data_IF_556550413626
#
_entry.id   IF_556550413626
#
_cell.length_a   1.000
_cell.length_b   1.000
_cell.length_c   1.000
_cell.angle_alpha   90.00
_cell.angle_beta   90.00
_cell.angle_gamma   90.00
#
_symmetry.space_group_name_H-M   'P 1'
#
loop_
_entity.id
_entity.type
_entity.pdbx_description
1 polymer ?
#
# COMPACT_ATOMS: atom_id res chain seq x y z
N UNK A 1 -19.64 -2.22 -12.06
CA UNK A 1 -18.92 -3.40 -12.33
C UNK A 1 -17.34 -2.75 -12.42
N UNK A 2 -16.85 -1.70 -13.36
CA UNK A 2 -15.81 -1.14 -13.73
C UNK A 2 -14.89 -1.13 -12.32
N UNK A 3 -15.80 -0.05 -11.28
CA UNK A 3 -15.12 0.00 -9.70
C UNK A 3 -14.94 -0.84 -9.33
N UNK A 4 -15.59 -2.62 -9.68
CA UNK A 4 -14.96 -3.87 -8.88
C UNK A 4 -13.65 -4.06 -9.54
N UNK A 5 -13.63 -4.05 -10.81
CA UNK A 5 -12.58 -4.69 -11.86
C UNK A 5 -11.39 -3.55 -11.14
N UNK A 6 -11.17 -2.45 -10.93
CA UNK A 6 -10.42 -1.52 -10.24
C UNK A 6 -10.21 -2.13 -9.39
N UNK A 7 -10.80 -1.88 -7.97
CA UNK A 7 -10.62 -2.52 -7.08
C UNK A 7 -10.04 -3.97 -6.46
N UNK A 8 -10.33 -4.73 -7.63
CA UNK A 8 -9.65 -6.19 -7.21
C UNK A 8 -8.06 -6.02 -8.36
N UNK A 9 -7.93 -5.69 -9.52
CA UNK A 9 -7.09 -4.94 -10.13
C UNK A 9 -5.59 -4.34 -9.00
N UNK A 10 -6.48 -3.48 -8.25
CA UNK A 10 -5.39 -2.63 -7.14
C UNK A 10 -4.94 -3.92 -5.93
N UNK A 11 -5.81 -4.56 -5.48
CA UNK A 11 -5.80 -5.58 -4.22
C UNK A 11 -4.66 -7.10 -4.91
N UNK A 12 -5.45 -7.98 -6.06
CA UNK A 12 -4.64 -8.61 -6.92
C UNK A 12 -2.98 -8.13 -7.15
N UNK A 13 -2.77 -6.97 -7.70
CA UNK A 13 -1.63 -6.36 -8.36
C UNK A 13 -0.71 -6.17 -7.10
N UNK A 14 -1.43 -5.46 -6.19
CA UNK A 14 -0.56 -5.13 -4.91
C UNK A 14 0.07 -6.57 -4.39
N UNK A 15 -0.71 -7.58 -4.02
CA UNK A 15 -0.14 -8.53 -3.75
C UNK A 15 0.55 -9.19 -4.39
N UNK A 16 0.60 -9.56 -5.57
CA UNK A 16 1.46 -10.30 -6.65
C UNK A 16 2.30 -9.36 -6.84
N UNK A 17 2.56 -8.38 -6.70
CA UNK A 17 4.35 -7.23 -6.47
C UNK A 17 4.82 -7.50 -5.02
N UNK A 18 3.79 -7.60 -4.07
CA UNK A 18 4.68 -8.22 -2.45
C UNK A 18 5.36 -9.90 -2.73
N UNK A 19 4.54 -10.56 -3.35
CA UNK A 19 4.65 -11.91 -3.41
C UNK A 19 6.16 -12.50 -4.46
N UNK A 20 5.82 -11.36 -5.20
CA UNK A 20 7.72 -11.60 -6.26
C UNK A 20 8.09 -10.13 -6.00
N UNK A 21 8.16 -9.73 -5.10
CA UNK A 21 9.74 -8.60 -4.77
C UNK A 21 10.51 -9.49 -4.06
N UNK A 22 11.70 -9.02 -4.64
CA UNK A 22 13.31 -9.36 -4.29
C UNK A 22 13.80 -7.97 -3.72
N UNK A 23 13.27 -7.18 -3.42
CA UNK A 23 13.37 -5.95 -2.74
C UNK A 23 12.39 -5.30 -1.90
N UNK A 24 13.26 -5.20 -0.56
CA UNK A 24 11.89 -4.32 0.32
C UNK A 24 11.65 -2.97 -0.26
N UNK A 25 11.98 -2.36 -1.01
CA UNK A 25 11.24 -1.39 -1.97
C UNK A 25 10.06 -1.84 -2.83
N UNK A 26 10.28 -2.82 -3.05
CA UNK A 26 9.26 -3.43 -4.18
C UNK A 26 8.04 -4.04 -3.24
N UNK A 27 8.77 -4.54 -2.07
CA UNK A 27 7.38 -4.60 -0.88
C UNK A 27 6.84 -4.00 -0.91
N UNK A 28 7.39 -2.35 -0.12
CA UNK A 28 6.75 -1.04 0.15
C UNK A 28 5.69 -1.05 -1.12
N UNK A 29 6.28 -0.59 -2.30
CA UNK A 29 5.02 -0.33 -3.28
C UNK A 29 4.04 -0.99 -3.28
N UNK A 30 4.39 -2.76 -3.32
CA UNK A 30 2.81 -3.32 -3.32
C UNK A 30 2.30 -3.09 -2.28
N UNK A 31 2.36 -3.31 -0.56
CA UNK A 31 1.77 -2.31 0.28
C UNK A 31 0.76 -1.45 0.17
N UNK A 32 2.14 -0.16 -0.86
CA UNK A 32 0.98 1.08 -1.14
C UNK A 32 -0.10 0.93 -2.16
N UNK A 33 0.21 -0.46 -2.94
CA UNK A 33 -1.17 -0.53 -3.59
C UNK A 33 -2.59 -0.93 -2.82
N UNK A 34 -1.83 -1.53 -1.84
CA UNK A 34 -3.24 -2.26 -1.51
C UNK A 34 -3.62 -0.81 -0.70
N UNK A 35 -3.16 -0.17 -0.09
CA UNK A 35 -3.68 1.54 0.66
C UNK A 35 -4.32 1.99 -0.32
N UNK A 36 -3.80 2.38 -1.94
CA UNK A 36 -4.69 3.07 -3.19
C UNK A 36 -5.95 2.46 -3.21
N UNK A 37 -6.28 0.58 -2.88
CA UNK A 37 -7.24 0.18 -2.80
C UNK A 37 -8.10 0.47 -2.16
N UNK A 38 -7.90 0.48 -0.73
CA UNK A 38 -8.75 0.88 0.31
C UNK A 38 -9.44 2.45 -0.07
N UNK A 39 -8.19 3.13 0.04
CA UNK A 39 -9.14 4.34 -0.40
C UNK A 39 -10.17 4.83 -1.17
N UNK A 40 -9.32 3.51 -2.62
CA UNK A 40 -11.02 3.62 -3.71
C UNK A 40 -11.82 3.01 -3.21
N UNK A 41 -11.97 2.15 -2.24
CA UNK A 41 -13.29 1.29 -1.72
C UNK A 41 -13.67 2.70 -0.79
N UNK A 42 -12.96 3.48 0.19
CA UNK A 42 -13.73 4.88 0.31
C UNK A 42 -14.39 5.67 -0.53
N UNK A 43 -13.78 5.69 -1.27
CA UNK A 43 -14.51 7.05 -2.34
C UNK A 43 -15.66 6.21 -2.80
N UNK A 44 -15.81 4.82 -3.33
CA UNK A 44 -17.41 4.07 -3.89
C UNK A 44 -18.09 3.97 -3.14
N UNK A 45 -17.65 3.97 -1.74
CA UNK A 45 -18.81 4.04 -0.67
C UNK A 45 -19.01 5.25 -0.39
N UNK A 46 -18.34 6.63 -0.77
CA UNK A 46 -19.11 8.03 -0.72
C UNK A 46 -18.71 8.12 0.65
N UNK A 47 -17.55 7.87 1.57
CA UNK A 47 -17.43 8.05 3.26
C UNK A 47 -16.30 8.56 2.70
N UNK A 48 -16.28 10.18 2.89
CA UNK A 48 -14.88 11.08 3.07
C UNK A 48 -14.52 10.71 4.05
N UNK A 49 -14.78 9.91 5.78
CA UNK A 49 -13.96 9.74 6.73
C UNK A 49 -13.47 8.49 6.69
N UNK A 50 -13.75 7.20 5.39
CA UNK A 50 -13.42 6.01 5.57
C UNK A 50 -11.67 6.38 4.58
N UNK A 51 -11.92 7.56 3.56
CA UNK A 51 -10.79 8.17 3.00
C UNK A 51 -9.63 8.42 3.60
N UNK A 52 -10.20 9.54 4.25
CA UNK A 52 -9.60 10.24 5.53
C UNK A 52 -8.91 9.05 5.85
N UNK A 53 -9.39 8.21 6.59
CA UNK A 53 -8.71 7.15 7.37
C UNK A 53 -7.36 6.10 6.97
N UNK A 54 -7.94 5.85 5.52
CA UNK A 54 -7.39 4.61 4.86
C UNK A 54 -5.88 5.92 4.86
N UNK A 55 -6.25 6.79 3.94
CA UNK A 55 -5.09 7.81 3.67
C UNK A 55 -3.89 8.05 4.56
N UNK A 56 -4.62 8.48 6.02
CA UNK A 56 -3.68 8.54 7.66
C UNK A 56 -2.92 7.48 7.58
N UNK A 57 -3.50 6.32 7.86
CA UNK A 57 -2.42 4.98 8.12
C UNK A 57 -1.97 4.43 6.74
N UNK A 58 -2.16 4.94 5.65
CA UNK A 58 -1.22 4.51 4.77
C UNK A 58 0.41 5.04 4.69
N UNK A 59 0.01 7.05 4.93
CA UNK A 59 1.10 7.32 4.99
C UNK A 59 2.26 7.37 6.48
N UNK A 60 1.40 6.89 7.88
CA UNK A 60 1.51 6.39 8.99
C UNK A 60 2.33 4.95 8.60
N UNK A 61 2.13 4.23 7.74
CA UNK A 61 2.26 3.05 7.30
C UNK A 61 4.02 2.78 6.40
N UNK A 62 3.68 3.92 5.47
CA UNK A 62 4.69 4.34 4.70
C UNK A 62 6.33 4.93 5.53
N UNK A 63 6.20 5.88 6.37
CA UNK A 63 7.08 6.53 7.37
C UNK A 63 7.58 4.91 7.81
N UNK A 64 6.94 4.65 8.62
CA UNK A 64 7.16 3.15 9.42
C UNK A 64 8.36 2.56 8.53
N UNK A 65 7.62 1.91 7.12
CA UNK A 65 8.35 1.03 6.62
C UNK A 65 9.85 1.23 5.97
N UNK A 66 9.35 2.69 5.55
CA UNK A 66 10.73 3.82 5.31
C UNK A 66 11.77 3.89 6.21
N UNK A 67 11.35 4.31 7.35
CA UNK A 67 12.29 4.33 8.16
C UNK A 67 12.97 2.78 8.89
N UNK A 68 12.33 1.56 9.10
CA UNK A 68 12.80 0.40 9.06
C UNK A 68 13.54 0.23 8.11
N UNK A 69 13.42 0.36 6.54
CA UNK A 69 14.23 0.10 5.59
C UNK A 69 16.04 0.54 5.65
N UNK A 70 15.53 2.42 5.54
CA UNK A 70 16.75 2.78 6.39
C UNK A 70 17.59 2.12 7.59
N UNK A 71 16.74 1.92 8.56
CA UNK A 71 17.58 1.22 9.71
C UNK A 71 18.13 0.09 9.00
N UNK A 72 17.60 -0.83 8.79
CA UNK A 72 18.34 -2.19 8.35
C UNK A 72 19.75 -1.43 7.19
N UNK A 73 19.62 -0.59 6.40
CA UNK A 73 20.41 -0.21 5.20
C UNK A 73 21.89 -0.26 5.95
N UNK A 74 21.57 0.87 7.06
CA UNK A 74 22.51 1.32 7.67
C UNK A 74 22.98 0.33 8.69
N UNK A 75 22.76 -0.92 8.54
CA UNK A 75 22.95 -1.85 9.55
C UNK A 75 24.15 -2.91 8.66
N UNK A 76 23.56 -2.79 7.34
CA UNK A 76 24.36 -3.41 6.30
C UNK A 76 23.73 -4.71 5.87
N UNK A 77 21.95 -5.00 6.09
CA UNK A 77 21.47 -6.19 6.36
C UNK A 77 20.42 -5.91 5.01
N UNK A 78 20.66 -5.14 4.03
CA UNK A 78 19.91 -4.52 3.09
C UNK A 78 20.64 -4.54 1.53
#
# INVERSE_FOLDING_TARGET
>A
MISLIVFLALMAGGLAIIATARSLVRVIIGAEALTLAAIYAGTIAGSLSMVAVAAAAGVIETVMLVATLFKLAKGGHV
#
